data_IF_494271191430
#
_entry.id   IF_494271191430
#
_cell.length_a   1.000
_cell.length_b   1.000
_cell.length_c   1.000
_cell.angle_alpha   90.00
_cell.angle_beta   90.00
_cell.angle_gamma   90.00
#
_symmetry.space_group_name_H-M   'P 1'
#
loop_
_entity.id
_entity.type
_entity.pdbx_description
1 polymer ?
#
# COMPACT_ATOMS: atom_id res chain seq x y z
N UNK A 1 3.76 -42.49 -29.04
CA UNK A 1 4.89 -41.55 -29.33
C UNK A 1 3.89 -40.54 -28.45
N UNK A 2 4.52 -39.28 -27.30
CA UNK A 2 3.96 -38.83 -26.17
C UNK A 2 4.14 -37.10 -27.05
N UNK A 3 3.01 -36.50 -27.21
CA UNK A 3 3.32 -35.12 -27.69
C UNK A 3 2.39 -33.96 -26.89
N UNK A 4 3.21 -33.53 -26.00
CA UNK A 4 2.56 -32.64 -25.01
C UNK A 4 2.69 -31.03 -25.97
N UNK A 5 1.61 -30.55 -25.33
CA UNK A 5 1.13 -29.23 -25.91
C UNK A 5 1.13 -28.19 -25.46
N UNK A 6 1.03 -27.75 -24.60
CA UNK A 6 0.98 -26.95 -23.08
C UNK A 6 1.45 -27.42 -21.25
N UNK A 7 2.06 -26.72 -20.94
CA UNK A 7 2.46 -27.25 -19.64
C UNK A 7 2.15 -25.52 -18.52
N UNK A 8 1.72 -25.61 -17.36
CA UNK A 8 1.86 -24.58 -16.78
C UNK A 8 2.35 -25.36 -15.26
N UNK A 9 3.54 -24.99 -14.58
CA UNK A 9 3.78 -25.32 -12.95
C UNK A 9 3.51 -24.37 -12.13
N UNK A 10 3.24 -24.39 -10.77
CA UNK A 10 3.34 -23.69 -9.57
C UNK A 10 4.19 -24.42 -8.42
N UNK A 11 5.21 -24.04 -7.89
CA UNK A 11 5.44 -24.58 -6.71
C UNK A 11 4.43 -24.55 -5.27
N UNK A 12 3.70 -25.76 -5.30
CA UNK A 12 3.05 -25.13 -4.02
C UNK A 12 3.63 -25.53 -2.90
N UNK A 13 4.80 -25.74 -2.29
CA UNK A 13 6.19 -25.69 -1.97
C UNK A 13 6.31 -24.66 -0.96
N UNK A 14 6.61 -23.52 -2.40
CA UNK A 14 6.82 -22.09 -1.50
C UNK A 14 5.89 -21.72 -1.54
N UNK A 15 4.13 -21.75 -1.48
CA UNK A 15 3.16 -21.14 -1.19
C UNK A 15 3.05 -20.73 0.18
N UNK A 16 2.40 -19.51 0.24
CA UNK A 16 2.47 -19.03 1.47
C UNK A 16 0.95 -17.97 1.72
N UNK A 17 0.22 -18.54 3.21
CA UNK A 17 -0.93 -18.86 3.11
C UNK A 17 -0.93 -16.83 3.73
N UNK A 18 -2.13 -16.26 3.49
CA UNK A 18 -2.31 -14.75 3.98
C UNK A 18 -3.33 -14.49 4.77
N UNK A 19 -3.68 -14.19 6.34
CA UNK A 19 -4.56 -14.05 7.00
C UNK A 19 -4.57 -12.50 7.64
N UNK A 20 -5.94 -12.79 8.32
CA UNK A 20 -5.70 -11.27 8.59
C UNK A 20 -5.18 -10.69 9.95
N UNK A 21 -4.43 -10.21 10.12
CA UNK A 21 -3.52 -10.14 11.57
C UNK A 21 -2.27 -10.25 11.12
N UNK A 22 -1.88 -10.66 9.79
CA UNK A 22 -0.54 -11.00 9.44
C UNK A 22 0.54 -9.44 8.89
N UNK A 23 1.21 -9.23 9.45
CA UNK A 23 2.22 -8.25 9.25
C UNK A 23 3.47 -8.42 8.50
N UNK A 24 3.27 -7.22 7.52
CA UNK A 24 4.09 -7.42 6.63
C UNK A 24 4.81 -6.17 6.40
N UNK A 25 5.89 -5.76 7.05
CA UNK A 25 6.75 -4.78 6.87
C UNK A 25 5.94 -3.86 8.16
N UNK A 26 6.04 -2.90 7.31
CA UNK A 26 4.97 -1.58 8.52
C UNK A 26 3.55 -2.01 8.25
N UNK A 27 2.76 -2.77 7.31
CA UNK A 27 1.09 -2.82 7.22
C UNK A 27 0.59 -4.15 7.66
N UNK A 28 -0.26 -4.13 8.12
CA UNK A 28 -1.27 -5.39 8.75
C UNK A 28 -2.42 -6.05 7.73
N UNK A 29 -2.67 -6.62 7.64
CA UNK A 29 -3.43 -6.98 6.80
C UNK A 29 -5.07 -7.22 7.82
N UNK A 30 -5.92 -6.22 7.06
CA UNK A 30 -7.03 -5.83 7.83
C UNK A 30 -8.19 -6.92 6.82
N UNK A 31 -7.47 -7.30 5.64
CA UNK A 31 -8.63 -8.23 5.29
C UNK A 31 -8.06 -8.71 3.91
N UNK A 32 -8.45 -10.47 4.29
CA UNK A 32 -7.61 -11.16 3.26
C UNK A 32 -9.51 -11.95 2.41
N UNK A 33 -9.77 -11.41 1.14
CA UNK A 33 -10.67 -12.46 0.68
C UNK A 33 -10.49 -12.82 -0.76
N UNK A 34 -11.08 -13.76 -1.47
CA UNK A 34 -10.88 -14.47 -2.67
C UNK A 34 -11.10 -12.82 -4.18
N UNK A 35 -10.95 -11.82 -3.25
CA UNK A 35 -11.25 -10.73 -4.36
C UNK A 35 -9.85 -9.47 -4.10
N UNK A 36 -9.08 -9.90 -3.22
CA UNK A 36 -8.05 -9.42 -3.13
C UNK A 36 -7.98 -9.29 -1.50
N UNK A 37 -6.32 -7.95 -1.11
CA UNK A 37 -6.25 -8.88 -0.01
C UNK A 37 -6.11 -6.99 0.21
N UNK A 38 -6.66 -6.60 1.63
CA UNK A 38 -6.81 -4.84 2.10
C UNK A 38 -5.58 -5.09 3.18
N UNK A 39 -4.62 -3.64 3.69
CA UNK A 39 -3.55 -3.76 4.25
C UNK A 39 -3.48 -2.16 4.84
N UNK A 40 -3.44 -1.88 6.30
CA UNK A 40 -3.48 -0.53 6.84
C UNK A 40 -1.97 -0.76 7.44
N UNK A 41 -1.26 0.31 7.79
CA UNK A 41 0.29 0.80 8.75
C UNK A 41 -0.68 1.10 10.03
N UNK A 42 -0.60 -0.19 11.16
CA UNK A 42 -0.75 -0.10 11.74
C UNK A 42 0.28 1.15 12.98
N UNK A 43 1.10 1.75 12.31
CA UNK A 43 2.08 2.63 13.11
C UNK A 43 2.00 3.61 12.03
N UNK A 44 2.64 5.12 12.59
CA UNK A 44 3.22 5.80 11.96
C UNK A 44 4.14 5.70 10.69
N UNK A 45 4.03 6.03 9.47
CA UNK A 45 4.67 5.91 8.41
C UNK A 45 5.64 7.36 8.83
N UNK A 46 7.08 7.26 9.58
CA UNK A 46 7.55 8.50 9.39
C UNK A 46 8.21 8.83 7.98
N UNK A 47 8.30 10.41 7.42
CA UNK A 47 8.93 10.75 6.07
C UNK A 47 10.09 11.78 6.20
N UNK A 48 11.21 11.03 7.30
CA UNK A 48 12.61 11.92 7.29
C UNK A 48 12.33 12.52 5.89
N UNK A 49 13.03 14.00 5.99
CA UNK A 49 14.09 14.99 4.86
C UNK A 49 15.28 13.60 4.73
N UNK A 50 15.84 13.66 2.91
CA UNK A 50 16.89 13.06 2.90
C UNK A 50 17.02 11.65 3.15
N UNK A 51 15.88 11.14 2.96
CA UNK A 51 15.56 9.54 3.73
C UNK A 51 15.36 8.53 3.06
N UNK A 52 15.17 7.54 3.33
CA UNK A 52 14.18 5.65 2.81
C UNK A 52 13.54 5.16 3.57
N UNK A 53 11.92 5.61 3.31
CA UNK A 53 11.44 4.85 4.26
C UNK A 53 10.88 3.25 4.15
N UNK A 54 11.69 2.40 4.87
CA UNK A 54 10.97 1.05 4.26
C UNK A 54 9.32 0.54 4.26
N UNK A 55 8.77 0.23 3.81
CA UNK A 55 7.45 -0.17 3.65
C UNK A 55 6.86 -1.60 4.23
N UNK A 56 7.45 -2.67 2.65
CA UNK A 56 7.41 -3.78 2.55
C UNK A 56 8.13 -4.56 2.17
N UNK A 57 8.84 -5.39 2.21
CA UNK A 57 10.16 -6.02 1.80
C UNK A 57 11.17 -5.30 1.24
N UNK A 58 11.20 -5.27 0.01
CA UNK A 58 12.36 -3.87 -0.90
C UNK A 58 10.90 -2.47 -1.43
N UNK A 59 9.75 -2.42 -0.91
CA UNK A 59 9.36 -1.24 -1.67
C UNK A 59 9.30 -0.78 -0.20
N UNK A 60 9.86 1.16 -1.14
CA UNK A 60 9.73 2.06 -0.04
C UNK A 60 9.43 3.23 -0.08
N UNK A 61 9.42 4.32 0.53
CA UNK A 61 9.39 5.75 0.14
C UNK A 61 10.80 6.14 0.16
N UNK A 62 11.12 6.83 -1.20
CA UNK A 62 12.11 7.83 -1.10
C UNK A 62 11.54 8.95 -1.05
N UNK A 63 12.29 9.84 -0.32
CA UNK A 63 12.01 11.49 0.62
C UNK A 63 12.96 12.19 -0.30
N UNK A 64 12.67 13.79 -0.70
CA UNK A 64 13.92 14.51 -1.35
C UNK A 64 14.67 15.03 -0.05
N UNK A 65 15.45 15.55 0.07
CA UNK A 65 16.39 16.74 0.75
C UNK A 65 15.42 18.05 0.54
N UNK A 66 14.04 18.49 0.63
CA UNK A 66 13.72 19.53 0.34
C UNK A 66 12.44 19.78 1.71
N UNK A 67 12.77 21.21 1.94
CA UNK A 67 11.90 22.15 2.99
C UNK A 67 10.14 21.57 2.64
N UNK A 68 10.11 21.58 1.52
CA UNK A 68 8.63 21.36 0.76
C UNK A 68 8.53 19.24 0.96
N UNK A 69 7.86 18.71 1.17
CA UNK A 69 7.46 17.26 1.57
C UNK A 69 7.16 17.16 0.12
N UNK A 70 8.49 16.21 -0.29
CA UNK A 70 8.29 15.29 -1.93
C UNK A 70 8.63 13.87 -1.40
N UNK A 71 8.19 13.14 -1.92
CA UNK A 71 8.07 11.47 -1.90
C UNK A 71 7.64 10.81 -3.02
N UNK A 72 8.22 9.47 -3.56
CA UNK A 72 7.73 8.67 -4.27
C UNK A 72 8.17 6.97 -3.81
N UNK A 73 7.10 6.21 -4.14
CA UNK A 73 7.37 5.13 -3.85
C UNK A 73 8.79 4.15 -4.70
N UNK A 74 9.03 3.47 -4.49
CA UNK A 74 10.75 2.83 -5.05
C UNK A 74 10.74 1.46 -4.26
N UNK A 75 11.25 0.72 -5.68
CA UNK A 75 11.41 -0.67 -5.09
C UNK A 75 13.13 -1.17 -5.25
N UNK A 76 13.92 -1.84 -4.68
CA UNK A 76 14.80 -1.93 -5.15
C UNK A 76 15.09 -3.44 -5.62
N UNK A 77 16.01 -3.50 -6.71
CA UNK A 77 16.11 -5.09 -7.49
C UNK A 77 17.56 -5.20 -7.04
N UNK A 78 18.05 -6.90 -7.38
CA UNK A 78 18.85 -7.31 -7.24
C UNK A 78 19.35 -7.81 -8.55
N UNK A 79 19.93 -7.50 -9.57
CA UNK A 79 19.92 -8.48 -10.64
C UNK A 79 21.15 -9.31 -10.67
N UNK A 80 20.89 -10.48 -10.66
CA UNK A 80 21.89 -11.90 -9.96
C UNK A 80 23.51 -11.32 -10.44
N UNK A 81 24.15 -12.29 -9.79
CA UNK A 81 25.83 -11.75 -9.92
C UNK A 81 26.46 -11.08 -11.30
N UNK A 82 25.87 -9.79 -11.85
CA UNK A 82 27.46 -9.33 -12.59
C UNK A 82 28.57 -9.06 -11.43
N UNK A 83 29.47 -9.70 -11.66
CA UNK A 83 30.69 -9.08 -11.57
C UNK A 83 31.10 -7.93 -12.43
N UNK A 84 30.93 -6.48 -11.94
CA UNK A 84 31.49 -5.60 -12.70
C UNK A 84 33.05 -5.81 -12.96
N UNK A 85 33.28 -6.19 -13.88
CA UNK A 85 34.70 -6.11 -14.42
C UNK A 85 34.98 -4.75 -14.60
N UNK A 86 35.89 -4.03 -13.46
CA UNK A 86 35.93 -2.56 -13.65
C UNK A 86 37.51 -3.01 -14.56
N UNK A 87 37.21 -3.40 -15.90
CA UNK A 87 38.35 -3.14 -17.01
C UNK A 87 38.37 -1.51 -17.48
N UNK A 88 38.85 -0.59 -16.79
CA UNK A 88 38.74 0.85 -17.32
C UNK A 88 39.71 1.50 -16.33
N UNK A 89 40.98 1.46 -15.90
CA UNK A 89 41.60 2.48 -15.01
C UNK A 89 42.00 3.37 -15.82
N UNK A 90 41.24 4.50 -15.08
CA UNK A 90 41.37 5.93 -15.93
C UNK A 90 42.06 6.55 -14.73
N UNK A 91 43.51 6.36 -15.33
CA UNK A 91 44.37 7.36 -14.55
C UNK A 91 43.93 8.63 -14.61
N UNK A 92 43.53 9.68 -13.49
CA UNK A 92 43.56 10.77 -13.59
C UNK A 92 44.53 11.16 -13.09
N UNK A 93 45.39 12.10 -14.15
CA UNK A 93 45.86 13.02 -13.34
C UNK A 93 45.30 14.26 -12.77
N UNK A 94 45.54 14.65 -11.82
CA UNK A 94 45.21 16.17 -11.18
C UNK A 94 45.38 17.25 -12.19
N UNK A 95 44.56 17.84 -12.89
CA UNK A 95 44.84 19.09 -13.71
C UNK A 95 43.78 20.13 -13.25
N UNK A 96 43.82 21.03 -12.54
CA UNK A 96 42.87 22.22 -13.04
C UNK A 96 41.76 22.38 -11.81
N UNK A 97 42.34 23.04 -10.68
CA UNK A 97 40.78 23.63 -9.90
C UNK A 97 39.97 24.69 -10.69
N UNK A 98 39.10 24.06 -10.95
CA UNK A 98 37.97 25.35 -11.64
C UNK A 98 36.32 25.26 -10.49
N UNK A 99 36.56 26.65 -9.64
CA UNK A 99 35.30 27.36 -9.36
C UNK A 99 33.98 26.91 -10.30
N UNK A 100 32.90 27.38 -9.06
CA UNK A 100 31.49 26.70 -9.62
C UNK A 100 31.08 27.98 -10.67
N UNK A 101 30.79 27.85 -10.97
CA UNK A 101 29.73 28.74 -11.95
C UNK A 101 28.61 28.37 -11.75
N UNK A 102 27.10 29.31 -11.51
CA UNK A 102 25.78 28.84 -11.44
C UNK A 102 25.24 29.82 -13.05
N UNK A 103 24.71 28.96 -13.21
CA UNK A 103 23.87 29.56 -14.17
C UNK A 103 24.24 28.27 -15.73
N UNK A 104 22.95 27.91 -15.83
CA UNK A 104 22.05 27.18 -17.19
C UNK A 104 20.92 27.39 -16.97
N UNK A 105 20.22 28.32 -17.53
CA UNK A 105 18.86 28.27 -18.34
C UNK A 105 18.51 27.18 -18.80
N UNK A 106 17.40 26.95 -18.43
CA UNK A 106 16.82 25.36 -19.75
C UNK A 106 15.60 25.77 -19.83
N UNK A 107 15.39 26.21 -21.45
CA UNK A 107 13.85 26.95 -21.72
C UNK A 107 13.32 25.90 -21.81
N UNK A 108 12.19 25.46 -21.17
CA UNK A 108 10.93 24.45 -21.62
C UNK A 108 9.81 25.40 -21.99
N UNK A 109 9.10 24.88 -23.18
CA UNK A 109 8.07 25.80 -23.26
C UNK A 109 6.90 25.06 -23.06
N UNK A 110 6.32 26.19 -21.85
CA UNK A 110 4.63 25.53 -21.49
C UNK A 110 3.87 25.65 -22.62
N UNK A 111 2.74 24.58 -22.66
CA UNK A 111 1.87 24.52 -23.06
C UNK A 111 0.80 25.10 -22.08
N UNK A 112 -0.06 26.13 -22.31
CA UNK A 112 -1.26 26.84 -21.27
C UNK A 112 -2.40 25.93 -21.03
N UNK A 113 -2.74 25.45 -19.96
CA UNK A 113 -4.35 24.89 -20.12
C UNK A 113 -4.72 26.49 -19.22
N UNK A 114 -5.51 26.64 -19.62
CA UNK A 114 -6.87 27.23 -19.25
C UNK A 114 -7.49 27.47 -17.87
N UNK A 115 -7.76 27.62 -17.25
CA UNK A 115 -8.43 28.01 -15.94
C UNK A 115 -9.65 28.07 -16.14
N UNK A 116 -10.64 27.16 -15.88
CA UNK A 116 -12.20 27.50 -15.95
C UNK A 116 -12.76 28.10 -14.59
N UNK A 117 -13.34 29.06 -14.67
CA UNK A 117 -13.75 29.89 -13.39
C UNK A 117 -14.95 28.74 -12.24
N UNK A 118 -14.89 29.18 -11.31
CA UNK A 118 -15.92 28.57 -10.14
C UNK A 118 -16.50 29.58 -10.43
N UNK A 119 -18.19 28.72 -10.49
CA UNK A 119 -19.27 29.21 -10.35
C UNK A 119 -20.12 29.23 -8.95
N UNK A 120 -20.07 29.76 -8.24
CA UNK A 120 -21.35 29.77 -6.92
C UNK A 120 -22.33 30.02 -7.74
N UNK A 121 -23.71 29.47 -7.65
CA UNK A 121 -24.84 29.47 -7.16
C UNK A 121 -25.35 28.40 -6.15
N UNK A 122 -26.17 29.41 -5.06
CA UNK A 122 -27.05 28.73 -4.72
C UNK A 122 -28.43 28.51 -4.94
N UNK A 123 -29.36 27.68 -5.13
CA UNK A 123 -30.54 27.66 -4.65
C UNK A 123 -31.00 26.60 -4.07
N UNK A 124 -31.47 26.93 -2.82
CA UNK A 124 -32.61 26.58 -1.85
C UNK A 124 -33.38 26.11 -2.88
N UNK A 125 -34.62 24.69 -2.73
CA UNK A 125 -35.75 24.35 -2.25
C UNK A 125 -35.98 23.16 -2.57
N UNK A 126 -36.46 22.90 -0.97
CA UNK A 126 -37.80 22.06 -0.63
C UNK A 126 -37.80 20.69 -0.44
N UNK A 127 -38.26 20.13 0.46
CA UNK A 127 -38.52 18.87 1.04
C UNK A 127 -39.76 17.62 0.61
N UNK A 128 -39.16 16.58 0.60
CA UNK A 128 -39.99 15.43 0.87
C UNK A 128 -39.93 14.17 1.61
N UNK A 129 -40.18 14.02 2.16
CA UNK A 129 -39.67 12.64 3.32
C UNK A 129 -39.43 11.34 2.94
N UNK A 130 -37.82 10.84 2.52
CA UNK A 130 -38.03 9.15 2.33
C UNK A 130 -37.64 8.82 3.62
N UNK A 131 -38.39 7.93 3.90
CA UNK A 131 -38.90 6.66 4.92
C UNK A 131 -37.82 5.86 4.91
N UNK A 132 -37.00 5.40 5.30
CA UNK A 132 -35.92 4.89 5.11
C UNK A 132 -36.61 3.26 6.36
N UNK A 133 -36.71 2.57 5.68
CA UNK A 133 -36.79 0.90 6.54
C UNK A 133 -35.68 0.39 6.03
N UNK A 134 -34.84 0.16 7.16
CA UNK A 134 -33.86 -1.02 7.42
C UNK A 134 -34.53 -2.03 6.63
N UNK A 135 -33.74 -2.35 6.15
CA UNK A 135 -33.93 -4.22 6.18
C UNK A 135 -32.10 -5.19 6.73
N UNK A 136 -31.83 -5.98 7.75
CA UNK A 136 -30.92 -6.11 8.41
C UNK A 136 -29.64 -7.11 7.96
N UNK A 137 -28.42 -6.60 8.06
CA UNK A 137 -27.31 -7.25 8.62
C UNK A 137 -27.72 -8.62 9.74
N UNK A 138 -27.71 -9.67 9.18
CA UNK A 138 -27.78 -11.00 10.23
C UNK A 138 -26.78 -11.15 11.11
N UNK A 139 -27.45 -11.23 12.58
CA UNK A 139 -27.15 -12.03 13.26
C UNK A 139 -27.52 -11.14 14.67
N UNK A 140 -29.18 -11.51 14.63
CA UNK A 140 -30.39 -11.05 15.91
C UNK A 140 -29.50 -11.61 17.35
N UNK A 141 -29.37 -10.17 18.00
CA UNK A 141 -28.96 -10.22 19.72
C UNK A 141 -29.48 -11.29 20.14
N UNK A 142 -30.94 -12.18 19.63
CA UNK A 142 -31.88 -12.67 20.72
C UNK A 142 -31.07 -13.93 21.05
N UNK A 143 -30.39 -14.89 20.06
CA UNK A 143 -29.97 -16.19 19.71
C UNK A 143 -28.63 -16.32 20.96
N UNK A 144 -27.94 -15.06 21.18
CA UNK A 144 -27.08 -15.16 22.26
C UNK A 144 -27.64 -15.97 23.59
N UNK A 145 -28.33 -14.88 23.96
CA UNK A 145 -28.96 -14.99 25.39
C UNK A 145 -29.86 -16.40 25.41
N UNK A 146 -30.88 -16.79 24.28
CA UNK A 146 -30.76 -18.78 24.50
C UNK A 146 -29.97 -19.40 24.76
N UNK A 147 -28.83 -19.12 23.73
CA UNK A 147 -27.75 -20.51 23.90
C UNK A 147 -27.33 -20.43 25.34
N UNK A 148 -26.97 -19.33 26.00
CA UNK A 148 -26.12 -18.99 27.82
C UNK A 148 -27.46 -19.86 28.04
N UNK A 149 -28.24 -19.88 28.33
CA UNK A 149 -29.49 -19.73 29.17
C UNK A 149 -29.65 -21.62 29.18
N UNK A 150 -29.19 -22.18 28.17
CA UNK A 150 -29.37 -23.24 27.52
C UNK A 150 -28.39 -24.10 27.97
N UNK A 151 -26.98 -23.44 27.77
CA UNK A 151 -25.68 -24.40 28.72
C UNK A 151 -25.90 -24.02 30.41
N UNK A 152 -26.63 -23.11 31.00
CA UNK A 152 -26.18 -22.80 32.22
C UNK A 152 -27.48 -23.78 32.82
N UNK A 153 -28.30 -23.98 32.05
CA UNK A 153 -30.00 -25.29 32.62
C UNK A 153 -29.21 -26.52 32.73
N UNK A 154 -28.15 -26.81 31.46
CA UNK A 154 -27.87 -28.26 31.36
C UNK A 154 -26.56 -28.44 32.33
N UNK A 155 -25.78 -27.77 33.03
CA UNK A 155 -24.74 -27.48 34.12
C UNK A 155 -25.51 -27.68 35.48
N UNK A 156 -26.92 -27.02 35.25
CA UNK A 156 -27.33 -27.11 36.85
C UNK A 156 -28.20 -28.38 36.80
N UNK A 157 -28.67 -29.03 35.86
CA UNK A 157 -29.08 -30.20 35.91
C UNK A 157 -28.30 -31.75 35.97
N UNK A 158 -26.90 -31.48 35.93
CA UNK A 158 -25.89 -32.47 36.06
C UNK A 158 -25.45 -32.66 37.27
N UNK A 159 -25.80 -31.12 38.21
CA UNK A 159 -25.73 -31.26 39.60
C UNK A 159 -26.65 -31.86 40.72
N UNK A 160 -27.46 -32.72 40.00
CA UNK A 160 -28.65 -33.39 41.11
C UNK A 160 -28.21 -35.01 40.71
#
# INVERSE_FOLDING_TARGET
MVQFKYAWLVDESSAKEISGSDTFGAFEVTQATTNGISMNNKNTVSLSQNSATTLMGNMKFKIADNKILRFYPAVDYVIGNVTPTTTGTAVITPRGTVKATSGATQTQTVVPTTPRPVETTGAAQTAKPITTTPKEPGFELVFAIAGLLAVAFLVLRQRK
#
